data_IF_799365275475
#
_entry.id   IF_799365275475
#
_cell.length_a   1.000
_cell.length_b   1.000
_cell.length_c   1.000
_cell.angle_alpha   90.00
_cell.angle_beta   90.00
_cell.angle_gamma   90.00
#
_symmetry.space_group_name_H-M   'P 1'
#
loop_
_entity.id
_entity.type
_entity.pdbx_description
1 polymer ?
#
# COMPACT_ATOMS: atom_id res chain seq x y z
N UNK A 1 9.73 9.52 -32.18
CA UNK A 1 9.59 8.59 -30.85
C UNK A 1 10.82 7.40 -30.44
N UNK A 2 12.05 8.08 -29.76
CA UNK A 2 12.75 7.41 -29.86
C UNK A 2 12.56 6.13 -28.82
N UNK A 3 13.31 5.13 -29.68
CA UNK A 3 12.98 3.59 -28.75
C UNK A 3 14.12 3.37 -27.62
N UNK A 4 13.91 3.65 -26.53
CA UNK A 4 15.07 3.17 -25.72
C UNK A 4 15.55 1.89 -25.95
N UNK A 5 16.81 1.43 -25.90
CA UNK A 5 17.24 0.13 -26.19
C UNK A 5 16.98 -0.75 -24.55
N UNK A 6 17.21 0.12 -23.74
CA UNK A 6 17.39 -0.45 -22.35
C UNK A 6 15.57 -0.56 -21.87
N UNK A 7 14.63 -0.43 -22.88
CA UNK A 7 13.14 0.15 -22.26
C UNK A 7 12.70 -1.48 -22.46
N UNK A 8 12.47 -2.32 -21.51
CA UNK A 8 11.97 -3.63 -21.57
C UNK A 8 10.10 -3.70 -21.32
N UNK A 9 9.33 -4.31 -21.86
CA UNK A 9 7.98 -4.29 -21.39
C UNK A 9 7.68 -4.68 -20.23
N UNK A 10 8.77 -6.11 -19.68
CA UNK A 10 8.69 -6.36 -18.08
C UNK A 10 8.88 -5.30 -17.00
N UNK A 11 9.42 -3.95 -17.65
CA UNK A 11 9.91 -2.72 -16.59
C UNK A 11 8.00 -2.36 -16.33
N UNK A 12 7.29 -2.37 -16.80
CA UNK A 12 5.89 -2.40 -16.45
C UNK A 12 5.66 -2.53 -15.34
N UNK A 13 6.19 -3.41 -14.76
CA UNK A 13 4.99 -4.11 -13.71
C UNK A 13 6.13 -3.81 -12.49
N UNK A 14 7.38 -3.19 -12.44
CA UNK A 14 8.09 -2.96 -11.10
C UNK A 14 7.18 -2.10 -10.42
N UNK A 15 6.90 -2.13 -9.17
CA UNK A 15 6.44 -1.17 -8.22
C UNK A 15 6.78 0.13 -7.93
N UNK A 16 5.66 1.29 -8.56
CA UNK A 16 5.65 2.61 -8.53
C UNK A 16 6.43 2.76 -7.57
N UNK A 17 7.67 4.04 -7.23
CA UNK A 17 8.85 4.39 -6.75
C UNK A 17 8.69 5.75 -6.57
N UNK A 18 8.60 6.79 -5.68
CA UNK A 18 8.95 8.19 -5.36
C UNK A 18 10.40 8.00 -4.61
N UNK A 19 11.12 7.98 -5.60
CA UNK A 19 12.76 8.10 -4.58
C UNK A 19 13.34 6.67 -4.12
N UNK A 20 13.01 6.76 -2.64
CA UNK A 20 13.37 5.72 -1.62
C UNK A 20 11.77 5.21 -1.49
N UNK A 21 10.96 5.83 -1.32
CA UNK A 21 10.03 5.60 -0.63
C UNK A 21 8.89 4.73 -2.07
N UNK A 22 8.69 3.99 -1.69
CA UNK A 22 7.04 3.04 -2.56
C UNK A 22 6.17 4.56 -2.93
N UNK A 23 5.17 4.04 -3.45
CA UNK A 23 4.13 5.03 -4.34
C UNK A 23 3.28 5.45 -3.45
N UNK A 24 3.04 4.25 -2.53
CA UNK A 24 2.11 4.46 -1.29
C UNK A 24 2.27 4.99 -0.39
N UNK A 25 3.48 5.12 0.06
CA UNK A 25 4.06 5.58 0.81
C UNK A 25 4.50 6.58 0.88
N UNK A 26 4.82 7.52 -0.16
CA UNK A 26 4.95 8.75 -0.34
C UNK A 26 3.73 9.25 -0.81
N UNK A 27 2.23 9.34 -1.02
CA UNK A 27 1.24 10.10 -1.17
C UNK A 27 0.69 10.45 0.07
N UNK A 28 0.99 10.27 1.27
CA UNK A 28 0.61 11.09 2.76
C UNK A 28 1.56 12.38 2.54
N UNK A 29 2.75 12.32 2.52
CA UNK A 29 3.97 13.42 2.37
C UNK A 29 3.45 14.78 1.22
N UNK A 30 3.17 13.85 0.44
CA UNK A 30 2.70 14.88 -0.97
C UNK A 30 1.28 15.75 -0.13
N UNK A 31 0.13 15.36 0.09
CA UNK A 31 -0.58 15.76 0.97
C UNK A 31 -0.09 16.60 1.81
N UNK A 32 1.02 16.36 2.55
CA UNK A 32 1.14 17.55 3.34
C UNK A 32 2.25 18.73 3.00
N UNK A 33 2.34 18.37 1.80
CA UNK A 33 3.01 19.37 1.25
C UNK A 33 2.06 20.52 0.16
N UNK A 34 1.50 19.75 0.11
CA UNK A 34 0.18 20.78 -0.70
C UNK A 34 -0.37 21.42 0.51
N UNK A 35 -0.65 21.06 1.81
CA UNK A 35 -1.43 21.54 2.91
C UNK A 35 -0.49 21.33 4.39
N UNK A 36 0.54 22.39 4.22
CA UNK A 36 1.35 22.18 5.48
C UNK A 36 0.86 22.92 6.95
N UNK A 37 0.31 21.90 7.32
CA UNK A 37 -0.37 22.03 8.68
C UNK A 37 0.20 21.40 10.08
N UNK A 38 0.35 21.31 11.04
CA UNK A 38 0.62 20.57 12.23
C UNK A 38 -0.01 19.19 11.97
N UNK A 39 -1.01 19.21 12.19
CA UNK A 39 -1.89 17.76 11.81
C UNK A 39 -1.94 17.31 10.69
N UNK A 40 -1.45 17.60 9.88
CA UNK A 40 -1.25 17.39 8.44
C UNK A 40 0.11 16.41 8.42
N UNK A 41 0.92 17.08 9.52
CA UNK A 41 2.25 16.60 9.51
C UNK A 41 2.29 15.27 10.70
N UNK A 42 1.54 15.11 11.34
CA UNK A 42 1.06 14.02 12.49
C UNK A 42 0.84 13.31 11.56
N UNK A 43 -0.68 13.04 10.45
CA UNK A 43 -1.42 12.25 9.73
C UNK A 43 0.32 11.56 8.22
N UNK A 44 0.76 12.61 8.05
CA UNK A 44 1.83 12.12 7.15
C UNK A 44 2.91 11.41 7.81
N UNK A 45 3.25 11.67 8.85
CA UNK A 45 4.18 10.69 9.41
C UNK A 45 3.54 9.52 9.97
N UNK A 46 2.22 9.80 10.73
CA UNK A 46 1.91 8.14 10.81
C UNK A 46 1.20 7.04 9.95
N UNK A 47 0.67 7.80 8.55
CA UNK A 47 0.70 7.01 7.56
C UNK A 47 1.85 6.84 6.87
N UNK A 48 2.70 7.53 6.66
CA UNK A 48 4.15 7.32 6.21
C UNK A 48 4.28 6.02 6.97
N UNK A 49 4.88 6.00 8.08
CA UNK A 49 5.19 4.71 9.07
C UNK A 49 4.59 3.67 9.27
N UNK A 50 2.81 3.43 8.74
CA UNK A 50 2.13 2.55 8.41
C UNK A 50 2.20 1.98 7.36
N UNK A 51 2.54 2.28 6.18
CA UNK A 51 2.41 2.14 5.15
C UNK A 51 4.11 1.31 5.09
N UNK A 52 5.32 1.89 5.62
CA UNK A 52 6.72 1.54 5.65
C UNK A 52 6.25 -0.04 6.69
N UNK A 53 5.51 0.13 7.62
CA UNK A 53 5.75 -1.49 8.44
C UNK A 53 4.86 -2.17 7.74
N UNK A 54 3.94 -1.90 7.25
CA UNK A 54 3.04 -2.78 6.15
C UNK A 54 4.57 -3.36 5.18
N UNK A 55 5.25 -2.59 4.41
CA UNK A 55 5.96 -3.06 3.29
C UNK A 55 7.29 -4.00 4.15
N UNK A 56 7.58 -3.44 5.44
CA UNK A 56 8.80 -3.81 5.77
C UNK A 56 8.10 -5.75 6.19
N UNK A 57 7.10 -6.14 6.28
CA UNK A 57 6.55 -7.20 6.78
C UNK A 57 6.11 -7.91 5.20
N UNK A 58 6.36 -7.37 4.39
CA UNK A 58 5.83 -7.94 2.59
C UNK A 58 4.28 -7.96 2.55
N UNK A 59 3.65 -7.25 3.33
CA UNK A 59 2.11 -6.82 3.33
C UNK A 59 1.91 -5.80 2.32
N UNK A 60 0.81 -6.87 1.44
CA UNK A 60 -0.06 -5.92 0.40
C UNK A 60 -1.17 -5.37 1.24
N UNK A 61 -1.83 -4.05 0.55
CA UNK A 61 -2.66 -3.48 1.16
C UNK A 61 -3.80 -4.41 1.24
N UNK A 62 -4.06 -5.51 0.15
CA UNK A 62 -5.19 -6.72 0.37
C UNK A 62 -5.15 -7.80 0.99
N UNK A 63 -3.71 -7.61 1.33
CA UNK A 63 -3.46 -8.70 2.51
C UNK A 63 -3.84 -8.45 3.96
N UNK A 64 -3.18 -7.17 4.11
CA UNK A 64 -3.67 -6.53 5.53
C UNK A 64 -5.10 -6.08 5.81
N UNK A 65 -6.21 -5.86 4.48
CA UNK A 65 -7.84 -5.86 4.58
C UNK A 65 -8.41 -7.32 5.06
N UNK A 66 -7.97 -8.34 4.91
CA UNK A 66 -7.85 -9.43 4.84
C UNK A 66 -7.67 -9.70 5.97
N UNK A 67 -6.88 -9.44 6.79
CA UNK A 67 -6.45 -9.81 8.24
C UNK A 67 -7.20 -8.80 9.17
N UNK A 68 -7.35 -7.21 9.17
CA UNK A 68 -8.49 -6.29 9.66
C UNK A 68 -9.97 -7.06 9.30
N UNK A 69 -10.26 -7.70 8.19
CA UNK A 69 -11.90 -8.25 8.26
C UNK A 69 -11.75 -9.19 8.95
N UNK A 70 -10.51 -10.70 9.30
CA UNK A 70 -10.50 -11.45 9.85
C UNK A 70 -10.30 -11.07 11.49
N UNK A 71 -9.89 -10.17 11.67
CA UNK A 71 -9.96 -9.89 13.14
C UNK A 71 -11.42 -9.58 13.57
N UNK A 72 -12.16 -8.34 12.77
CA UNK A 72 -13.36 -8.00 13.15
C UNK A 72 -14.58 -9.20 13.05
N UNK A 73 -14.43 -10.17 12.64
CA UNK A 73 -15.18 -11.59 12.27
C UNK A 73 -14.69 -12.52 13.27
N UNK A 74 -14.26 -12.95 14.02
CA UNK A 74 -13.75 -13.58 15.14
C UNK A 74 -13.47 -14.72 14.59
N UNK A 75 -13.24 -15.33 15.99
CA UNK A 75 -12.41 -16.58 16.26
C UNK A 75 -13.38 -17.82 15.07
N UNK A 76 -14.55 -17.85 15.15
CA UNK A 76 -15.78 -18.42 14.35
C UNK A 76 -16.21 -18.36 12.86
N UNK A 77 -15.61 -18.98 11.87
CA UNK A 77 -15.58 -18.73 10.42
C UNK A 77 -17.00 -19.98 10.08
N UNK A 78 -17.74 -19.89 9.15
CA UNK A 78 -18.70 -20.38 8.95
C UNK A 78 -18.09 -20.43 7.36
N UNK A 79 -17.50 -21.53 6.69
CA UNK A 79 -17.18 -21.62 5.82
C UNK A 79 -18.53 -22.45 5.08
N UNK A 80 -18.88 -21.62 3.82
CA UNK A 80 -19.93 -22.50 2.75
C UNK A 80 -18.88 -23.20 1.61
N UNK A 81 -18.80 -24.34 1.62
CA UNK A 81 -18.77 -25.52 0.92
C UNK A 81 -18.69 -24.64 -0.43
N UNK A 82 -17.80 -24.93 -1.60
CA UNK A 82 -17.64 -24.04 -2.84
C UNK A 82 -18.77 -24.78 -4.36
N UNK A 83 -19.14 -26.32 -3.63
CA UNK A 83 -20.40 -26.44 -4.24
C UNK A 83 -21.89 -26.04 -3.88
N UNK A 84 -22.26 -25.03 -2.95
CA UNK A 84 -23.06 -24.72 -2.13
C UNK A 84 -23.29 -22.91 -2.47
N UNK A 85 -22.35 -22.52 -3.35
CA UNK A 85 -22.37 -21.12 -3.52
C UNK A 85 -22.52 -20.52 -4.84
#
# INVERSE_FOLDING_TARGET
MAINPDAHWRDSARSVRFFIWDGKTAFPMVLFLVHIQWWTLWIALGATLFFTVLRYYGFTMDVFGRIVRNFFAGARKIAIPWWEA
#
